data_IF_122526856163
#
_entry.id   IF_122526856163
#
_cell.length_a   1.000
_cell.length_b   1.000
_cell.length_c   1.000
_cell.angle_alpha   90.00
_cell.angle_beta   90.00
_cell.angle_gamma   90.00
#
_symmetry.space_group_name_H-M   'P 1'
#
loop_
_entity.id
_entity.type
_entity.pdbx_description
1 polymer ?
#
# COMPACT_ATOMS: atom_id res chain seq x y z
N UNK A 1 39.60 -47.40 -37.13
CA UNK A 1 40.22 -47.12 -35.49
C UNK A 1 39.37 -48.00 -35.22
N UNK A 2 39.12 -49.22 -34.38
CA UNK A 2 38.10 -50.10 -34.19
C UNK A 2 37.71 -50.50 -32.76
N UNK A 3 36.83 -50.74 -32.55
CA UNK A 3 35.87 -51.69 -31.58
C UNK A 3 36.10 -52.92 -30.28
N UNK A 4 35.61 -53.10 -29.92
CA UNK A 4 35.09 -54.26 -29.50
C UNK A 4 35.46 -54.64 -27.44
N UNK A 5 34.31 -55.49 -27.31
CA UNK A 5 33.90 -55.87 -25.92
C UNK A 5 34.69 -56.46 -25.03
N UNK A 6 33.67 -56.01 -24.16
CA UNK A 6 33.20 -57.51 -22.99
C UNK A 6 34.29 -58.65 -22.40
N UNK A 7 34.36 -58.98 -21.01
CA UNK A 7 34.40 -60.01 -20.22
C UNK A 7 35.03 -59.78 -18.98
N UNK A 8 33.81 -59.91 -17.96
CA UNK A 8 33.61 -61.10 -16.94
C UNK A 8 35.07 -61.82 -16.70
N UNK A 9 35.28 -62.16 -15.66
CA UNK A 9 35.69 -62.92 -14.57
C UNK A 9 35.10 -63.07 -12.70
N UNK A 10 34.00 -63.91 -12.57
CA UNK A 10 34.04 -64.41 -11.08
C UNK A 10 35.29 -65.40 -10.79
N UNK A 11 35.76 -65.56 -9.64
CA UNK A 11 36.08 -66.95 -8.68
C UNK A 11 36.25 -65.99 -7.67
N UNK A 12 35.39 -67.01 -6.88
CA UNK A 12 35.41 -68.48 -6.00
C UNK A 12 36.72 -68.55 -4.84
N UNK A 13 36.84 -69.08 -3.92
CA UNK A 13 35.30 -69.83 -2.85
C UNK A 13 36.06 -69.59 -1.67
N UNK A 14 35.48 -70.22 -0.64
CA UNK A 14 35.90 -70.73 0.10
C UNK A 14 36.27 -70.37 1.53
N UNK A 15 35.89 -70.71 2.93
CA UNK A 15 35.05 -71.74 3.24
C UNK A 15 34.55 -71.11 5.26
N UNK A 16 34.13 -72.10 5.45
CA UNK A 16 33.34 -72.77 6.84
C UNK A 16 34.25 -72.30 8.24
N UNK A 17 33.29 -72.03 8.96
CA UNK A 17 32.16 -72.74 9.92
C UNK A 17 31.72 -72.51 11.07
N UNK A 18 30.37 -72.01 11.65
CA UNK A 18 29.71 -72.93 12.76
C UNK A 18 30.11 -72.34 14.14
N UNK A 19 29.24 -72.49 14.64
CA UNK A 19 27.91 -72.11 15.28
C UNK A 19 27.31 -71.84 16.66
N UNK A 20 26.08 -71.44 16.88
CA UNK A 20 25.23 -71.65 18.06
C UNK A 20 26.10 -71.40 19.57
N UNK A 21 25.12 -70.23 20.31
CA UNK A 21 24.00 -69.95 20.95
C UNK A 21 23.64 -68.82 22.01
N UNK A 22 22.92 -68.06 22.45
CA UNK A 22 21.29 -68.04 22.69
C UNK A 22 20.78 -66.64 23.56
N UNK A 23 19.40 -66.56 23.76
CA UNK A 23 19.08 -65.83 24.23
C UNK A 23 19.59 -65.26 25.59
N UNK A 24 19.36 -63.84 25.67
CA UNK A 24 18.63 -63.37 27.02
C UNK A 24 17.92 -62.03 26.80
N UNK A 25 17.35 -61.30 27.78
CA UNK A 25 16.83 -59.94 27.80
C UNK A 25 17.56 -59.06 28.67
N UNK A 26 17.19 -57.35 28.41
CA UNK A 26 16.91 -56.54 29.20
C UNK A 26 17.85 -55.40 29.10
N UNK A 27 17.45 -54.01 29.38
CA UNK A 27 18.19 -53.03 29.96
C UNK A 27 19.37 -52.53 29.09
N UNK A 28 19.94 -51.24 29.64
CA UNK A 28 19.14 -49.80 29.77
C UNK A 28 19.00 -48.59 28.64
N UNK A 29 18.24 -47.63 29.56
CA UNK A 29 18.00 -46.46 28.62
C UNK A 29 18.52 -45.30 29.13
N UNK A 30 19.95 -44.75 28.58
CA UNK A 30 20.45 -43.63 28.60
C UNK A 30 20.87 -43.31 27.44
N UNK A 31 20.28 -42.24 26.88
CA UNK A 31 20.92 -41.37 25.73
C UNK A 31 21.35 -39.75 26.36
N UNK A 32 22.69 -39.93 26.40
CA UNK A 32 23.40 -38.76 26.08
C UNK A 32 24.10 -38.44 24.98
N UNK A 33 23.23 -37.33 24.37
CA UNK A 33 23.77 -36.70 22.82
C UNK A 33 24.56 -35.40 23.44
N UNK A 34 25.91 -35.24 23.46
CA UNK A 34 26.50 -34.26 23.24
C UNK A 34 26.65 -33.17 21.79
N UNK A 35 26.53 -32.21 21.63
CA UNK A 35 26.77 -31.37 20.15
C UNK A 35 25.86 -31.57 19.17
N UNK A 36 25.74 -30.50 18.49
CA UNK A 36 26.88 -29.40 17.56
C UNK A 36 26.45 -28.53 17.98
N UNK A 37 28.01 -27.00 17.43
CA UNK A 37 27.69 -25.83 17.83
C UNK A 37 27.99 -25.54 16.21
N UNK A 38 26.78 -24.97 15.78
CA UNK A 38 26.75 -24.58 14.54
C UNK A 38 26.65 -22.69 14.21
N UNK A 39 28.32 -21.96 14.03
CA UNK A 39 27.98 -20.77 13.73
C UNK A 39 27.56 -20.00 12.83
N UNK A 40 26.33 -19.77 13.13
CA UNK A 40 25.29 -18.45 11.64
C UNK A 40 26.53 -17.19 11.84
N UNK A 41 26.75 -17.24 10.94
CA UNK A 41 27.41 -15.60 10.74
C UNK A 41 26.74 -14.44 10.94
N UNK A 42 26.86 -13.56 11.62
CA UNK A 42 26.12 -12.73 12.08
C UNK A 42 26.08 -11.95 10.05
N UNK A 43 24.96 -11.72 9.92
CA UNK A 43 24.84 -10.83 8.32
C UNK A 43 24.49 -9.11 9.05
N UNK A 44 25.88 -8.01 8.99
CA UNK A 44 25.81 -7.15 9.32
C UNK A 44 24.16 -5.94 9.43
N UNK A 45 23.17 -6.52 8.14
CA UNK A 45 22.16 -5.54 7.86
C UNK A 45 20.91 -5.88 8.13
N UNK A 46 20.36 -6.76 9.50
CA UNK A 46 19.58 -6.82 9.82
C UNK A 46 19.13 -5.71 10.64
N UNK A 47 20.12 -4.75 11.23
CA UNK A 47 20.12 -3.86 12.32
C UNK A 47 18.64 -2.54 12.10
N UNK A 48 17.62 -2.57 12.76
CA UNK A 48 16.88 -2.10 13.45
C UNK A 48 16.02 -1.43 12.85
N UNK A 49 14.75 -1.72 12.62
CA UNK A 49 13.46 -1.22 12.55
C UNK A 49 12.63 -1.57 13.68
N UNK A 50 13.09 -1.27 14.57
CA UNK A 50 12.23 -1.93 15.92
C UNK A 50 11.61 -1.34 16.69
N UNK A 51 10.84 -0.32 16.84
CA UNK A 51 10.37 0.77 16.60
C UNK A 51 8.82 0.82 16.50
N UNK A 52 8.04 -0.45 16.28
CA UNK A 52 6.96 -0.25 17.02
C UNK A 52 6.18 0.14 17.84
N UNK A 53 6.43 1.37 18.18
CA UNK A 53 5.93 1.89 19.13
C UNK A 53 4.18 1.41 18.66
N UNK A 54 3.53 0.89 20.02
CA UNK A 54 1.69 0.78 19.70
C UNK A 54 1.48 1.94 20.12
N UNK A 55 1.13 3.03 19.35
CA UNK A 55 0.82 4.31 19.37
C UNK A 55 -1.10 3.93 18.86
N UNK A 56 -1.98 4.27 20.11
CA UNK A 56 -3.25 4.14 19.64
C UNK A 56 -3.42 5.19 18.67
N UNK A 57 -5.05 4.83 17.37
CA UNK A 57 -5.04 5.47 16.25
C UNK A 57 -5.82 6.32 16.97
N UNK A 58 -5.62 7.94 17.03
CA UNK A 58 -6.33 8.89 17.89
C UNK A 58 -7.81 9.27 17.41
N UNK A 59 -8.53 8.55 18.21
CA UNK A 59 -10.27 8.44 18.18
C UNK A 59 -10.87 8.98 16.89
N UNK A 60 -11.00 8.26 16.25
CA UNK A 60 -13.03 8.03 15.90
C UNK A 60 -13.28 7.30 14.91
N UNK A 61 -13.68 5.87 16.10
CA UNK A 61 -14.34 4.23 15.19
C UNK A 61 -14.47 4.39 13.88
N UNK A 62 -15.28 5.52 13.73
CA UNK A 62 -16.27 5.42 12.76
C UNK A 62 -15.95 6.96 11.69
N UNK A 63 -16.71 6.84 10.49
CA UNK A 63 -16.48 7.59 9.59
C UNK A 63 -17.88 8.58 9.44
N UNK A 64 -18.05 9.38 9.76
CA UNK A 64 -19.31 9.63 9.36
C UNK A 64 -19.68 10.73 8.21
N UNK A 65 -20.57 10.65 7.26
CA UNK A 65 -20.99 11.39 6.61
C UNK A 65 -22.07 11.39 5.73
N UNK A 66 -23.11 13.03 5.56
CA UNK A 66 -23.88 13.18 4.99
C UNK A 66 -24.59 12.48 2.85
N UNK A 67 -25.07 11.78 3.49
CA UNK A 67 -25.94 11.19 2.45
C UNK A 67 -26.33 12.99 1.70
N UNK A 68 -26.90 13.06 0.17
CA UNK A 68 -27.97 14.01 -0.44
C UNK A 68 -29.08 14.10 -0.22
N UNK A 69 -29.50 12.62 0.70
CA UNK A 69 -30.83 12.74 1.25
C UNK A 69 -31.22 12.89 2.60
N UNK A 70 -29.75 13.97 3.01
CA UNK A 70 -29.78 14.44 4.54
C UNK A 70 -29.38 13.31 5.39
N UNK A 71 -29.33 11.98 5.33
CA UNK A 71 -28.98 11.29 5.89
C UNK A 71 -27.67 10.87 6.30
N UNK A 72 -27.18 10.69 7.74
CA UNK A 72 -25.94 10.17 8.26
C UNK A 72 -25.72 8.94 8.03
N UNK A 73 -24.53 8.67 6.97
CA UNK A 73 -23.89 7.45 7.58
C UNK A 73 -22.65 7.25 8.45
N UNK A 74 -22.64 6.32 9.23
CA UNK A 74 -21.11 6.25 10.01
C UNK A 74 -20.72 4.95 9.47
N UNK A 75 -19.35 4.89 8.61
CA UNK A 75 -19.03 3.71 8.83
C UNK A 75 -17.77 3.26 9.67
N UNK A 76 -18.04 2.24 10.10
CA UNK A 76 -16.58 1.52 10.90
C UNK A 76 -15.79 1.72 9.90
N UNK A 77 -13.93 2.46 10.75
CA UNK A 77 -12.75 1.96 10.30
C UNK A 77 -12.43 0.90 10.44
N UNK A 78 -11.99 0.49 9.53
CA UNK A 78 -11.51 -0.91 8.85
C UNK A 78 -10.58 -1.44 10.19
N UNK A 79 -10.12 -1.93 10.73
CA UNK A 79 -9.23 -2.33 11.74
C UNK A 79 -8.08 -2.65 11.42
N UNK A 80 -6.60 -2.03 11.82
CA UNK A 80 -5.69 -2.00 11.78
C UNK A 80 -5.12 -3.23 12.25
N UNK A 81 -4.96 -4.40 11.22
CA UNK A 81 -4.35 -5.73 11.38
C UNK A 81 -5.90 -6.81 11.59
N UNK A 82 -7.04 -6.42 10.75
CA UNK A 82 -7.90 -7.22 10.71
C UNK A 82 -7.90 -8.73 10.21
N UNK A 83 -8.37 -9.55 10.52
CA UNK A 83 -8.09 -10.72 10.26
C UNK A 83 -9.08 -11.05 9.15
N UNK A 84 -9.43 -10.33 8.50
CA UNK A 84 -11.15 -10.23 7.64
C UNK A 84 -11.62 -11.86 7.33
N UNK A 85 -12.94 -11.85 8.27
CA UNK A 85 -13.63 -13.32 7.42
C UNK A 85 -14.15 -13.24 6.73
N UNK A 86 -14.01 -14.13 5.77
CA UNK A 86 -14.72 -14.10 4.72
C UNK A 86 -16.35 -13.98 4.80
N UNK A 87 -16.79 -12.55 4.12
CA UNK A 87 -17.98 -12.30 4.22
C UNK A 87 -18.11 -10.45 4.27
N UNK A 88 -18.05 -10.39 5.70
CA UNK A 88 -18.65 -9.23 6.26
C UNK A 88 -17.22 -7.89 5.41
N UNK A 89 -18.37 -7.04 5.23
CA UNK A 89 -17.87 -5.94 4.28
C UNK A 89 -16.56 -5.38 5.16
N UNK A 90 -15.43 -4.49 4.86
CA UNK A 90 -14.61 -3.71 5.29
C UNK A 90 -15.45 -2.23 5.84
N UNK A 91 -16.25 -1.71 5.23
CA UNK A 91 -16.78 -0.85 5.73
C UNK A 91 -18.71 -0.39 5.49
N UNK A 92 -19.42 -1.38 5.87
CA UNK A 92 -20.95 -1.43 5.59
C UNK A 92 -21.61 -1.56 4.36
N UNK A 93 -22.44 -1.05 4.14
CA UNK A 93 -23.28 0.18 3.00
C UNK A 93 -22.71 0.59 2.57
N UNK A 94 -21.35 0.72 2.11
CA UNK A 94 -20.78 1.58 1.24
C UNK A 94 -21.50 2.40 0.04
N UNK A 95 -22.07 3.57 -0.50
CA UNK A 95 -22.42 3.97 -1.57
C UNK A 95 -21.58 4.61 -2.35
N UNK A 96 -20.51 4.96 -2.27
CA UNK A 96 -19.49 5.68 -2.72
C UNK A 96 -18.24 5.64 -2.49
N UNK A 97 -17.41 5.62 -3.33
CA UNK A 97 -15.99 5.46 -2.59
C UNK A 97 -15.40 6.07 -1.92
N UNK A 98 -14.42 5.57 -1.28
CA UNK A 98 -13.74 6.59 0.10
C UNK A 98 -12.06 6.44 -0.35
N UNK A 99 -11.33 7.55 0.20
CA UNK A 99 -9.99 7.44 -0.24
C UNK A 99 -10.21 7.95 1.29
N UNK A 100 -9.77 7.10 1.65
CA UNK A 100 -9.14 7.07 3.21
C UNK A 100 -7.13 7.40 3.55
N UNK A 101 -7.33 8.68 3.91
CA UNK A 101 -5.84 8.33 4.81
C UNK A 101 -5.20 8.24 5.64
N UNK A 102 -4.43 6.68 5.99
CA UNK A 102 -4.02 6.68 7.40
C UNK A 102 -3.03 7.33 8.02
N UNK A 103 -1.93 6.91 8.77
CA UNK A 103 -0.95 7.59 9.21
C UNK A 103 0.46 7.75 8.10
N UNK A 104 0.88 6.94 7.18
CA UNK A 104 1.26 7.14 6.37
C UNK A 104 1.01 6.47 5.06
N UNK A 105 0.40 5.88 4.83
CA UNK A 105 -0.85 5.08 3.94
C UNK A 105 -1.60 5.51 3.63
N UNK A 106 -2.41 5.02 2.57
CA UNK A 106 -3.32 5.70 1.62
C UNK A 106 -4.47 4.40 1.19
N UNK A 107 -5.63 4.03 1.48
CA UNK A 107 -6.93 3.38 0.95
C UNK A 107 -7.96 3.99 0.29
N UNK A 108 -8.39 3.12 -0.92
CA UNK A 108 -9.46 3.37 -1.80
C UNK A 108 -10.71 2.38 -1.28
N UNK A 109 -11.22 2.55 -0.80
CA UNK A 109 -12.72 1.56 -0.70
C UNK A 109 -13.35 1.70 -1.96
N UNK A 110 -14.17 0.76 -2.24
CA UNK A 110 -14.99 1.00 -3.12
C UNK A 110 -16.33 0.47 -2.96
N UNK A 111 -17.22 1.77 -3.59
CA UNK A 111 -18.34 1.49 -2.88
C UNK A 111 -18.82 -0.49 -3.11
N UNK A 112 -19.39 -0.38 -1.38
CA UNK A 112 -19.93 -1.97 -1.68
C UNK A 112 -21.67 -1.78 -0.92
N UNK A 113 -22.88 -1.44 -2.25
CA UNK A 113 -23.96 -0.98 -1.78
C UNK A 113 -24.52 -2.60 -1.28
N UNK A 114 -24.39 -3.53 -1.24
CA UNK A 114 -24.88 -5.05 -0.56
C UNK A 114 -24.05 -5.56 0.79
N UNK A 115 -23.62 -4.50 1.26
CA UNK A 115 -22.30 -4.87 2.57
C UNK A 115 -21.15 -6.32 2.00
N UNK A 116 -20.77 -6.48 1.22
CA UNK A 116 -19.84 -7.95 0.79
C UNK A 116 -18.47 -7.17 0.46
N UNK A 117 -18.04 -8.00 1.37
CA UNK A 117 -16.41 -8.19 1.20
C UNK A 117 -15.88 -8.00 0.33
N UNK A 118 -15.90 -8.25 -0.62
CA UNK A 118 -15.62 -8.41 -2.24
C UNK A 118 -16.07 -7.39 -2.82
N UNK A 119 -16.91 -7.14 -2.62
CA UNK A 119 -17.78 -5.26 -3.35
C UNK A 119 -16.64 -4.05 -3.06
N UNK A 120 -15.48 -4.54 -2.33
CA UNK A 120 -14.50 -3.64 -2.19
C UNK A 120 -13.09 -3.64 -2.71
N UNK A 121 -13.20 -4.82 -3.87
CA UNK A 121 -11.98 -5.39 -4.41
C UNK A 121 -12.69 -4.94 -6.29
N UNK A 122 -11.34 -4.43 -6.36
CA UNK A 122 -9.72 -4.60 -6.09
C UNK A 122 -9.78 -3.22 -5.03
N UNK A 123 -9.03 -2.95 -3.96
CA UNK A 123 -8.90 -1.40 -2.93
C UNK A 123 -7.05 -1.35 -3.57
N UNK A 124 -7.63 -0.51 -4.20
CA UNK A 124 -5.76 0.80 -4.14
C UNK A 124 -5.58 0.93 -3.47
N UNK A 125 -4.31 0.79 -3.00
CA UNK A 125 -3.66 1.61 -1.51
C UNK A 125 -2.26 1.97 -2.32
N UNK A 126 -1.37 2.48 -1.26
CA UNK A 126 -0.15 3.05 -1.84
C UNK A 126 0.35 3.44 -0.01
N UNK A 127 1.21 2.44 -0.24
CA UNK A 127 1.75 2.54 1.73
C UNK A 127 3.46 2.96 1.55
N UNK A 128 3.24 4.00 2.68
CA UNK A 128 4.23 4.63 2.89
C UNK A 128 4.72 5.77 1.48
N UNK A 129 3.54 6.53 1.18
CA UNK A 129 3.51 6.93 0.39
C UNK A 129 4.66 8.70 0.05
N UNK A 130 4.94 8.64 1.23
CA UNK A 130 6.44 9.84 1.61
C UNK A 130 7.82 9.55 2.36
N UNK A 131 7.60 8.33 2.14
CA UNK A 131 8.97 7.42 2.56
C UNK A 131 10.13 7.98 1.89
N UNK A 132 10.87 9.03 2.72
CA UNK A 132 12.18 9.58 2.46
C UNK A 132 13.10 9.76 3.32
N UNK A 133 14.61 9.77 3.04
CA UNK A 133 15.71 9.91 3.97
C UNK A 133 15.45 11.61 4.15
N UNK A 134 15.81 11.80 5.76
CA UNK A 134 15.85 13.38 5.87
C UNK A 134 16.93 13.46 7.16
N UNK A 135 17.17 15.28 7.09
CA UNK A 135 18.29 15.25 8.54
C UNK A 135 18.16 14.72 9.53
N UNK A 136 18.96 14.09 10.13
CA UNK A 136 18.74 13.21 11.58
C UNK A 136 18.17 14.56 12.68
N UNK A 137 18.04 15.87 12.73
CA UNK A 137 17.49 16.95 13.32
C UNK A 137 16.33 16.54 13.26
N UNK A 138 15.13 15.60 12.26
CA UNK A 138 14.05 15.63 11.73
C UNK A 138 14.11 14.74 12.23
N UNK A 139 14.59 13.78 12.55
CA UNK A 139 14.75 12.02 12.93
C UNK A 139 14.61 11.64 14.53
N UNK A 140 15.42 12.61 14.66
CA UNK A 140 16.08 12.45 17.14
C UNK A 140 14.38 12.50 17.34
N UNK A 141 13.51 13.23 16.56
CA UNK A 141 12.51 14.20 17.26
C UNK A 141 11.04 13.34 16.97
N UNK A 142 11.43 13.07 15.44
CA UNK A 142 10.27 13.33 15.13
C UNK A 142 9.93 11.52 14.02
N UNK A 143 9.44 10.59 14.30
CA UNK A 143 8.23 9.34 14.30
C UNK A 143 6.71 10.26 14.25
N UNK A 144 6.29 11.38 15.06
CA UNK A 144 5.32 12.35 14.08
C UNK A 144 4.97 13.44 13.10
N UNK A 145 6.25 13.72 12.31
CA UNK A 145 6.10 14.51 10.85
C UNK A 145 6.20 13.50 10.13
N UNK A 146 6.10 12.41 10.35
CA UNK A 146 5.56 11.47 8.83
C UNK A 146 4.17 10.90 8.77
N UNK A 147 3.21 11.52 9.69
CA UNK A 147 2.21 11.53 9.42
C UNK A 147 1.46 12.68 8.07
N UNK A 148 0.90 12.32 7.03
CA UNK A 148 -0.14 12.67 6.63
C UNK A 148 -1.41 13.23 7.22
N UNK A 149 -1.51 14.75 7.40
CA UNK A 149 -2.22 15.33 8.29
C UNK A 149 -2.70 16.65 7.89
N UNK A 150 -2.30 16.70 6.23
CA UNK A 150 -2.65 17.87 5.49
C UNK A 150 -3.30 17.30 4.30
N UNK A 151 -4.56 17.99 4.03
CA UNK A 151 -5.00 17.73 2.74
C UNK A 151 -5.80 18.70 2.36
N UNK A 152 -6.21 18.96 1.14
CA UNK A 152 -7.09 20.24 0.30
C UNK A 152 -7.62 19.26 -0.84
N UNK A 153 -8.66 19.62 -1.33
CA UNK A 153 -9.55 18.85 -2.09
C UNK A 153 -9.76 19.86 -3.58
N UNK A 154 -10.39 19.51 -4.58
CA UNK A 154 -10.28 20.65 -6.05
C UNK A 154 -11.52 19.16 -6.63
N UNK A 155 -12.43 19.63 -5.84
CA UNK A 155 -13.31 18.53 -6.59
C UNK A 155 -14.03 18.33 -8.46
N UNK A 156 -13.74 19.90 -8.90
CA UNK A 156 -14.44 19.73 -10.16
C UNK A 156 -13.14 19.39 -11.53
N UNK A 157 -12.18 19.11 -10.71
CA UNK A 157 -11.00 18.72 -11.32
C UNK A 157 -10.78 17.01 -10.86
N UNK A 158 -11.63 16.75 -10.22
CA UNK A 158 -11.49 14.85 -9.24
C UNK A 158 -9.54 14.76 -8.88
N UNK A 159 -9.36 15.87 -8.04
CA UNK A 159 -8.30 16.03 -7.35
C UNK A 159 -8.02 16.00 -6.16
N UNK A 160 -7.17 15.08 -5.07
CA UNK A 160 -7.11 15.57 -3.96
C UNK A 160 -5.45 15.46 -3.47
N UNK A 161 -5.80 16.64 -2.79
CA UNK A 161 -3.63 16.66 -2.57
C UNK A 161 -3.36 16.85 -0.84
N UNK A 162 -2.54 15.77 -1.23
CA UNK A 162 -1.66 14.97 0.46
C UNK A 162 -0.61 15.58 0.98
N UNK A 163 -0.36 15.90 2.26
CA UNK A 163 0.58 16.43 2.50
C UNK A 163 1.20 15.77 4.27
N UNK A 164 2.53 15.97 4.46
CA UNK A 164 2.95 15.93 5.88
C UNK A 164 3.57 16.67 5.84
N UNK A 165 4.32 17.31 6.76
CA UNK A 165 4.95 18.06 7.82
C UNK A 165 6.31 17.53 7.46
N UNK A 166 6.80 16.54 6.87
CA UNK A 166 8.24 16.06 6.27
C UNK A 166 8.43 17.01 5.31
N UNK A 167 7.90 17.73 4.83
CA UNK A 167 8.28 18.64 3.68
C UNK A 167 7.80 18.26 2.49
N UNK A 168 6.94 17.61 2.37
CA UNK A 168 6.09 17.08 1.03
C UNK A 168 5.27 17.10 0.58
N UNK A 169 4.23 17.84 -0.68
CA UNK A 169 2.75 17.10 -0.92
C UNK A 169 2.61 16.31 -1.97
N UNK A 170 1.63 15.70 -2.03
CA UNK A 170 1.62 14.40 -3.58
C UNK A 170 0.31 15.21 -4.05
N UNK A 171 0.41 14.82 -5.44
CA UNK A 171 -1.26 15.47 -6.19
C UNK A 171 -1.64 14.26 -6.29
N UNK A 172 -2.95 13.85 -6.24
CA UNK A 172 -3.85 12.60 -6.73
C UNK A 172 -4.98 12.99 -7.62
N UNK A 173 -4.80 12.33 -8.69
CA UNK A 173 -5.78 12.37 -9.72
C UNK A 173 -6.77 10.82 -9.47
N UNK A 174 -8.27 11.31 -8.69
CA UNK A 174 -9.12 10.47 -8.89
C UNK A 174 -9.52 9.74 -10.33
N UNK A 175 -9.33 8.40 -10.51
CA UNK A 175 -9.24 7.71 -11.53
C UNK A 175 -11.22 7.01 -11.80
N UNK A 176 -12.04 6.58 -12.93
CA UNK A 176 -13.03 6.11 -12.64
C UNK A 176 -12.67 4.93 -14.17
N UNK A 177 -13.08 3.51 -13.98
CA UNK A 177 -13.45 2.54 -15.17
C UNK A 177 -14.08 1.86 -15.32
N UNK A 178 -14.79 0.80 -16.18
CA UNK A 178 -15.15 -0.16 -15.91
C UNK A 178 -14.44 -1.49 -16.21
N UNK A 179 -14.31 -2.00 -15.35
CA UNK A 179 -13.63 -3.34 -15.88
C UNK A 179 -14.91 -4.99 -15.56
N UNK A 180 -14.50 -5.90 -16.49
CA UNK A 180 -14.79 -7.36 -16.46
C UNK A 180 -14.02 -7.87 -15.20
N UNK A 181 -14.79 -8.05 -13.78
CA UNK A 181 -14.57 -9.10 -12.75
C UNK A 181 -15.06 -10.49 -12.53
N UNK A 182 -14.32 -11.05 -11.71
CA UNK A 182 -14.88 -12.54 -11.43
C UNK A 182 -16.25 -12.26 -10.98
N UNK A 183 -17.50 -12.72 -10.91
CA UNK A 183 -18.91 -12.69 -9.84
C UNK A 183 -18.63 -13.69 -9.37
N UNK A 184 -17.81 -13.62 -7.97
CA UNK A 184 -17.64 -13.94 -6.56
C UNK A 184 -19.14 -14.28 -5.88
N UNK A 185 -19.88 -14.23 -6.21
CA UNK A 185 -21.21 -14.57 -5.99
C UNK A 185 -21.78 -15.75 -6.73
N UNK A 186 -21.37 -15.82 -8.08
CA UNK A 186 -21.56 -16.88 -8.66
C UNK A 186 -21.01 -17.67 -9.29
N UNK A 187 -19.67 -17.39 -8.85
CA UNK A 187 -18.57 -18.38 -8.75
C UNK A 187 -18.77 -19.94 -8.28
N UNK A 188 -18.92 -20.94 -8.34
CA UNK A 188 -19.13 -22.23 -7.86
C UNK A 188 -17.52 -22.62 -8.00
N UNK A 189 -17.09 -23.12 -6.70
CA UNK A 189 -15.49 -23.85 -6.58
C UNK A 189 -14.77 -24.26 -7.63
N UNK A 190 -15.82 -25.16 -8.08
CA UNK A 190 -15.67 -26.29 -9.09
C UNK A 190 -15.94 -26.12 -10.46
N UNK A 191 -15.96 -24.92 -10.71
CA UNK A 191 -16.07 -24.18 -12.42
C UNK A 191 -14.75 -24.23 -13.19
N UNK A 192 -14.64 -24.79 -14.10
CA UNK A 192 -13.71 -24.38 -15.46
C UNK A 192 -13.18 -23.22 -15.14
N UNK A 193 -12.24 -22.61 -15.28
CA UNK A 193 -11.39 -21.09 -15.27
C UNK A 193 -12.29 -20.54 -16.36
N UNK A 194 -12.68 -20.90 -17.58
CA UNK A 194 -12.77 -20.14 -18.72
C UNK A 194 -14.99 -20.32 -18.61
N UNK A 195 -15.72 -20.98 -17.71
CA UNK A 195 -16.63 -20.57 -17.36
C UNK A 195 -17.12 -19.47 -16.32
N UNK A 196 -16.39 -19.14 -15.46
CA UNK A 196 -16.44 -19.00 -14.77
C UNK A 196 -17.54 -17.36 -15.03
N UNK A 197 -18.46 -16.85 -14.09
CA UNK A 197 -18.96 -15.82 -14.44
C UNK A 197 -17.97 -14.79 -14.35
N UNK A 198 -18.55 -13.74 -14.97
CA UNK A 198 -18.18 -11.93 -14.65
C UNK A 198 -19.26 -11.19 -14.73
N UNK A 199 -18.98 -10.42 -14.18
CA UNK A 199 -19.62 -8.91 -14.05
C UNK A 199 -19.12 -7.58 -14.65
N UNK A 200 -19.52 -6.67 -15.12
CA UNK A 200 -19.00 -5.39 -15.22
C UNK A 200 -19.06 -4.25 -14.38
N UNK A 201 -18.02 -3.71 -13.78
CA UNK A 201 -18.45 -3.18 -12.59
C UNK A 201 -17.53 -2.07 -12.23
N UNK A 202 -17.72 -1.69 -12.02
CA UNK A 202 -17.15 0.23 -11.80
C UNK A 202 -16.12 0.00 -10.92
N UNK A 203 -14.53 0.48 -10.98
CA UNK A 203 -13.79 0.34 -10.58
C UNK A 203 -13.42 1.66 -10.18
N UNK A 204 -13.41 2.24 -8.68
CA UNK A 204 -12.78 3.64 -9.07
C UNK A 204 -11.38 3.60 -8.33
N UNK A 205 -10.06 4.40 -8.64
CA UNK A 205 -8.99 4.62 -8.28
C UNK A 205 -8.32 5.73 -8.22
N UNK A 206 -6.60 6.13 -8.10
CA UNK A 206 -6.24 7.52 -8.25
C UNK A 206 -5.36 7.63 -8.81
N UNK A 207 -4.48 7.99 -9.19
CA UNK A 207 -3.11 8.26 -9.66
C UNK A 207 -2.24 9.23 -8.62
N UNK A 208 -1.16 9.09 -8.59
CA UNK A 208 -0.01 9.64 -7.74
C UNK A 208 0.62 10.93 -9.05
N UNK A 209 0.27 11.88 -9.55
CA UNK A 209 0.70 12.50 -10.73
C UNK A 209 1.50 13.40 -10.30
N UNK A 210 2.05 13.96 -9.08
CA UNK A 210 3.01 14.71 -9.00
C UNK A 210 3.18 14.22 -7.58
N UNK A 211 4.76 14.58 -7.08
CA UNK A 211 5.33 14.65 -5.62
C UNK A 211 6.31 16.04 -5.58
N UNK A 212 5.44 16.85 -4.62
CA UNK A 212 6.29 18.01 -4.72
C UNK A 212 7.51 18.37 -3.70
N UNK A 213 8.51 19.33 -4.14
CA UNK A 213 7.90 20.55 -5.22
C UNK A 213 8.99 19.58 -6.41
N UNK A 214 8.42 19.96 -7.80
CA UNK A 214 8.66 20.30 -9.10
C UNK A 214 9.16 21.65 -9.63
N UNK A 215 9.87 21.68 -11.18
CA UNK A 215 10.30 21.06 -11.44
C UNK A 215 12.11 20.86 -11.44
N UNK A 216 12.33 21.99 -10.59
CA UNK A 216 13.90 21.90 -10.47
C UNK A 216 13.90 20.37 -9.46
N UNK A 217 13.32 20.94 -8.60
CA UNK A 217 12.91 19.85 -7.05
C UNK A 217 13.89 20.74 -6.41
N UNK A 218 13.69 22.04 -6.39
CA UNK A 218 14.79 23.19 -5.87
C UNK A 218 16.09 23.07 -6.06
N UNK A 219 16.35 22.63 -7.76
CA UNK A 219 17.50 22.40 -7.97
C UNK A 219 18.85 21.83 -7.40
N UNK A 220 18.38 20.35 -7.39
CA UNK A 220 19.32 19.67 -6.34
C UNK A 220 19.54 20.18 -4.67
N UNK A 221 19.25 20.81 -4.75
CA UNK A 221 18.80 21.22 -2.95
C UNK A 221 17.61 19.98 -2.30
N UNK A 222 16.82 19.93 -3.53
CA UNK A 222 15.57 19.10 -3.41
C UNK A 222 14.93 18.60 -1.51
N UNK A 223 15.35 19.85 -0.97
CA UNK A 223 14.57 19.92 0.56
C UNK A 223 13.41 19.60 0.78
N UNK A 224 14.09 18.49 2.16
CA UNK A 224 13.32 19.14 3.80
C UNK A 224 14.52 20.11 4.17
N UNK A 225 14.58 21.06 4.18
CA UNK A 225 15.39 21.95 5.27
C UNK A 225 14.49 22.45 6.72
N UNK A 226 13.09 22.55 6.36
CA UNK A 226 12.26 22.72 6.84
C UNK A 226 10.98 22.26 6.93
N UNK A 227 9.79 21.78 7.92
CA UNK A 227 8.89 21.10 8.05
C UNK A 227 7.74 22.10 6.93
N UNK A 228 6.49 21.45 6.62
CA UNK A 228 5.39 21.99 6.00
C UNK A 228 4.70 22.75 7.23
N UNK A 229 4.32 24.32 7.53
CA UNK A 229 3.74 24.08 8.53
C UNK A 229 1.84 24.73 7.80
N UNK A 230 1.39 24.66 6.25
CA UNK A 230 0.40 24.33 5.99
C UNK A 230 0.12 24.45 4.34
N UNK A 231 -0.76 24.26 3.58
CA UNK A 231 -1.11 23.70 2.76
C UNK A 231 -2.53 24.33 1.78
N UNK A 232 -2.83 25.45 1.13
CA UNK A 232 -3.89 25.87 0.70
C UNK A 232 -3.92 26.09 -0.49
N UNK A 233 -5.50 26.19 -1.50
CA UNK A 233 -6.10 25.63 -2.08
C UNK A 233 -6.74 26.43 -3.00
N UNK A 234 -7.02 27.42 -4.11
CA UNK A 234 -8.43 27.96 -4.15
C UNK A 234 -8.10 28.01 -5.94
N UNK A 235 -9.59 28.72 -6.54
CA UNK A 235 -9.23 29.07 -8.19
C UNK A 235 -8.25 30.17 -8.75
N UNK A 236 -7.93 30.18 -9.05
CA UNK A 236 -6.91 31.14 -10.05
C UNK A 236 -8.26 32.51 -10.45
N UNK A 237 -8.08 33.93 -9.66
CA UNK A 237 -9.17 34.57 -9.98
C UNK A 237 -8.57 34.93 -11.60
N UNK A 238 -9.78 35.97 -12.40
CA UNK A 238 -9.96 35.80 -13.53
C UNK A 238 -10.33 34.84 -14.42
N UNK A 239 -10.03 33.71 -13.75
CA UNK A 239 -11.05 32.20 -14.29
C UNK A 239 -12.44 32.32 -14.00
N UNK A 240 -13.39 32.74 -13.46
CA UNK A 240 -14.88 32.67 -13.01
C UNK A 240 -15.53 32.70 -14.26
N UNK A 241 -15.22 33.04 -15.36
CA UNK A 241 -16.38 32.68 -16.61
C UNK A 241 -15.98 31.79 -17.73
N UNK A 242 -14.73 30.70 -16.95
CA UNK A 242 -14.45 29.49 -17.24
C UNK A 242 -14.94 28.37 -16.84
N UNK A 243 -16.06 26.83 -17.37
CA UNK A 243 -15.76 25.61 -17.19
C UNK A 243 -15.38 25.38 -15.47
N UNK A 244 -15.69 24.89 -14.84
CA UNK A 244 -15.43 24.58 -13.44
C UNK A 244 -13.87 23.30 -13.50
N UNK A 245 -14.42 22.30 -14.62
CA UNK A 245 -13.80 21.73 -14.95
C UNK A 245 -11.91 21.43 -15.15
N UNK A 246 -12.25 23.18 -16.00
CA UNK A 246 -11.04 23.83 -16.99
C UNK A 246 -10.59 24.84 -16.21
N UNK A 247 -11.18 25.26 -14.98
CA UNK A 247 -10.54 26.28 -13.99
C UNK A 247 -9.06 25.75 -13.67
N UNK A 248 -7.80 27.14 -13.80
CA UNK A 248 -7.14 26.55 -13.14
C UNK A 248 -7.24 26.96 -11.62
N UNK A 249 -6.36 26.12 -10.78
CA UNK A 249 -6.35 26.30 -9.44
C UNK A 249 -4.74 26.81 -8.63
N UNK A 250 -4.58 27.70 -7.68
CA UNK A 250 -3.67 27.80 -7.02
C UNK A 250 -3.39 27.11 -5.76
N UNK A 251 -2.11 26.23 -5.89
CA UNK A 251 -2.13 25.57 -4.63
C UNK A 251 -0.38 26.30 -3.70
N UNK A 252 -0.42 26.38 -2.84
CA UNK A 252 0.17 27.14 -1.86
C UNK A 252 0.61 26.09 -0.78
N UNK A 253 2.25 25.98 -0.65
CA UNK A 253 2.74 25.28 0.43
C UNK A 253 3.76 26.48 0.91
N UNK A 254 3.27 26.33 2.38
CA UNK A 254 4.11 27.09 3.26
C UNK A 254 4.84 26.51 4.68
N UNK A 255 6.29 26.92 4.07
CA UNK A 255 7.57 26.09 4.67
C UNK A 255 7.56 26.70 6.83
N UNK A 256 8.11 26.24 6.91
CA UNK A 256 8.86 26.84 8.59
C UNK A 256 9.89 27.36 8.62
N UNK A 257 10.35 27.81 7.77
CA UNK A 257 11.81 28.49 7.08
C UNK A 257 10.63 29.60 6.86
N UNK A 258 9.66 29.96 6.58
CA UNK A 258 8.69 30.74 5.73
C UNK A 258 9.10 30.70 4.71
N UNK A 259 9.51 29.95 3.55
CA UNK A 259 9.16 29.37 2.55
C UNK A 259 8.33 29.68 1.59
N UNK A 260 7.39 30.01 0.43
CA UNK A 260 6.02 29.70 0.03
C UNK A 260 6.41 29.59 -1.24
N UNK A 261 6.03 27.93 -1.59
CA UNK A 261 6.21 27.64 -3.24
C UNK A 261 4.85 27.64 -3.39
N UNK A 262 4.58 27.86 -5.05
CA UNK A 262 3.29 28.08 -5.73
C UNK A 262 2.69 27.59 -6.92
N UNK A 263 2.05 26.90 -7.24
CA UNK A 263 1.81 25.91 -8.16
C UNK A 263 0.56 26.35 -8.51
N UNK A 264 0.25 26.06 -10.30
CA UNK A 264 -0.87 25.74 -10.80
C UNK A 264 -1.23 24.70 -11.08
N UNK A 265 -2.60 24.24 -10.64
CA UNK A 265 -2.98 23.01 -11.33
C UNK A 265 -4.14 22.67 -12.30
N UNK A 266 -3.65 22.38 -13.59
CA UNK A 266 -5.70 22.64 -14.27
C UNK A 266 -5.48 21.34 -15.02
N UNK A 267 -6.29 21.51 -15.94
CA UNK A 267 -6.80 20.26 -16.93
C UNK A 267 -6.47 20.98 -18.23
N UNK A 268 -5.73 20.77 -19.47
CA UNK A 268 -5.22 21.44 -20.76
C UNK A 268 -6.84 21.34 -21.61
N UNK A 269 -7.53 20.04 -21.52
CA UNK A 269 -8.66 19.99 -22.41
C UNK A 269 -9.29 19.03 -21.28
N UNK A 270 -10.66 19.13 -21.54
CA UNK A 270 -11.55 18.69 -20.62
C UNK A 270 -11.52 16.29 -20.61
N UNK A 271 -11.09 16.53 -21.74
CA UNK A 271 -10.82 14.62 -21.83
C UNK A 271 -9.66 14.31 -21.77
N UNK A 272 -8.61 15.25 -21.53
CA UNK A 272 -7.14 14.80 -21.04
C UNK A 272 -7.46 14.14 -19.27
N UNK A 273 -6.95 13.21 -19.18
CA UNK A 273 -6.51 12.37 -17.62
C UNK A 273 -5.08 12.85 -16.83
N UNK A 274 -4.19 13.52 -17.86
CA UNK A 274 -3.08 14.58 -17.23
C UNK A 274 -3.50 15.80 -16.88
N UNK A 275 -2.99 16.04 -15.70
CA UNK A 275 -3.24 17.34 -14.70
C UNK A 275 -2.02 18.23 -15.55
N UNK A 276 -2.34 19.28 -16.15
CA UNK A 276 -0.71 20.35 -16.18
C UNK A 276 -0.97 21.18 -14.38
N UNK A 277 0.52 20.62 -14.39
CA UNK A 277 1.01 21.29 -13.39
C UNK A 277 2.05 22.52 -13.97
N UNK A 278 2.23 23.98 -13.20
CA UNK A 278 3.13 24.87 -13.65
C UNK A 278 3.17 25.48 -12.20
N UNK A 279 4.84 25.62 -11.88
CA UNK A 279 5.42 26.48 -10.77
C UNK A 279 5.59 27.72 -11.25
N UNK A 280 5.03 28.52 -10.37
CA UNK A 280 4.76 30.04 -10.75
C UNK A 280 5.99 30.85 -9.46
#
# INVERSE_FOLDING_TARGET
>A
MWDVRSRRTNTDADRSSEEEGQEEEEQEEEEEEETEESNEENDPWDSDDSYENGYDSAEDTHVAFTRRDGTICQIEKPKPGARFRRGDSMCGDLPCPILQLSFKDIYLYQPAPNSKAWDHLPMPSTRRLFQQQVPVAFETGSGKFGRINMYAQIPSLGVVIVATQKGRVAILSLTQTVARMLDYERVEINQAPFDKARMEKRIYGYRVDHILPLPSQEEAGHRPKAGIHGIAVGPVQGTEHVEDGLKRWRLLVHYQDLSILAYEIGKPTRNQFDLDLMAI
#
